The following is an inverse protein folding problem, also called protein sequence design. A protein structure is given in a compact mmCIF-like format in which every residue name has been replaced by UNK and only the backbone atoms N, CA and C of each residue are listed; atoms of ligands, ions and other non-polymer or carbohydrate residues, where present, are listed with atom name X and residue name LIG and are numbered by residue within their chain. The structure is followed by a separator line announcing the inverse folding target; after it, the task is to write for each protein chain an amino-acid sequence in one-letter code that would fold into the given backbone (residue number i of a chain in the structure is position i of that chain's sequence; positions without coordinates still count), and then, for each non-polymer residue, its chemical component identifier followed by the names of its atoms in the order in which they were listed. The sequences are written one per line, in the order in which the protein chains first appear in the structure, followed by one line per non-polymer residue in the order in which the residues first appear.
data_IF_173679788688
#
_entry.id   IF_173679788688
#
_cell.length_a   1.000
_cell.length_b   1.000
_cell.length_c   1.000
_cell.angle_alpha   90.00
_cell.angle_beta   90.00
_cell.angle_gamma   90.00
#
_symmetry.space_group_name_H-M   'P 1'
#
loop_
_entity.id
_entity.type
_entity.pdbx_description
1 polymer ?
#
# COMPACT_ATOMS: atom_id res chain seq x y z
N UNK A 1 47.00 24.48 -21.52
CA UNK A 1 46.05 25.03 -21.29
C UNK A 1 44.66 24.33 -20.69
N UNK A 2 44.87 24.70 -19.51
CA UNK A 2 43.86 23.93 -18.90
C UNK A 2 42.82 24.70 -17.62
N UNK A 3 43.19 26.33 -17.71
CA UNK A 3 42.45 27.01 -17.45
C UNK A 3 41.52 27.67 -17.84
N UNK A 4 41.62 27.81 -19.66
CA UNK A 4 40.17 27.91 -20.12
C UNK A 4 39.39 26.59 -20.06
N UNK A 5 39.45 25.54 -20.02
CA UNK A 5 38.23 24.26 -19.84
C UNK A 5 38.00 24.20 -18.15
N UNK A 6 38.36 24.41 -17.13
CA UNK A 6 37.85 24.52 -15.81
C UNK A 6 36.77 25.86 -15.38
N UNK A 7 37.48 27.02 -16.50
CA UNK A 7 36.51 28.20 -16.20
C UNK A 7 35.05 28.30 -17.15
N UNK A 8 35.71 26.85 -18.32
CA UNK A 8 34.18 26.97 -19.21
C UNK A 8 33.29 26.07 -18.67
N UNK A 9 33.77 24.79 -17.63
CA UNK A 9 32.81 23.74 -16.80
C UNK A 9 32.32 24.87 -15.70
N UNK A 10 33.29 25.37 -14.93
CA UNK A 10 32.26 26.59 -13.70
C UNK A 10 31.29 27.57 -14.63
N UNK A 11 31.30 28.18 -15.88
CA UNK A 11 30.30 28.46 -16.78
C UNK A 11 29.20 28.19 -17.05
N UNK A 12 29.22 26.85 -17.20
CA UNK A 12 28.11 26.00 -17.64
C UNK A 12 26.92 26.05 -17.32
N UNK A 13 26.11 27.24 -17.65
CA UNK A 13 24.42 27.50 -17.35
C UNK A 13 23.59 26.75 -17.99
N UNK A 14 23.75 25.99 -18.88
CA UNK A 14 22.53 25.72 -19.96
C UNK A 14 21.66 24.37 -19.13
N UNK A 15 21.64 24.05 -18.01
CA UNK A 15 21.03 23.84 -17.28
C UNK A 15 20.11 24.55 -16.84
N UNK A 16 20.92 25.71 -16.61
CA UNK A 16 19.45 26.79 -15.88
C UNK A 16 19.02 27.42 -17.21
N UNK A 17 19.13 27.56 -18.29
CA UNK A 17 18.64 27.99 -19.58
C UNK A 17 17.41 27.27 -19.61
N UNK A 18 17.68 25.53 -19.59
CA UNK A 18 16.33 24.29 -19.96
C UNK A 18 15.57 24.98 -18.54
N UNK A 19 15.86 24.76 -17.30
CA UNK A 19 15.05 25.31 -16.42
C UNK A 19 13.96 26.70 -16.76
N UNK A 20 14.78 27.48 -17.18
CA UNK A 20 14.24 29.02 -17.02
C UNK A 20 12.91 29.00 -17.91
N UNK A 21 12.60 28.07 -19.11
CA UNK A 21 11.42 27.84 -19.89
C UNK A 21 10.11 27.18 -18.55
N UNK A 22 10.86 26.11 -18.00
CA UNK A 22 9.88 25.45 -17.12
C UNK A 22 9.20 26.53 -15.87
N UNK A 23 10.21 27.23 -15.58
CA UNK A 23 9.66 28.36 -14.59
C UNK A 23 9.06 29.42 -15.03
N UNK A 24 9.10 29.77 -16.13
CA UNK A 24 8.25 30.72 -16.91
C UNK A 24 7.04 30.31 -17.18
N UNK A 25 6.62 28.78 -17.00
CA UNK A 25 5.39 28.45 -17.06
C UNK A 25 5.16 28.56 -15.35
N UNK A 26 5.17 28.68 -14.42
CA UNK A 26 5.00 29.08 -13.47
C UNK A 26 5.37 30.82 -12.71
N UNK A 27 5.44 31.70 -13.54
CA UNK A 27 5.63 33.03 -13.88
C UNK A 27 4.14 33.39 -14.30
N UNK A 28 3.17 32.82 -12.80
CA UNK A 28 1.80 33.65 -12.54
C UNK A 28 2.14 35.08 -11.82
N UNK A 29 2.17 36.28 -12.71
CA UNK A 29 2.06 37.52 -12.41
C UNK A 29 0.63 37.69 -11.77
N UNK A 30 0.38 37.41 -10.42
CA UNK A 30 -0.37 37.80 -9.59
C UNK A 30 -0.38 39.47 -9.75
N UNK A 31 -1.05 39.84 -10.97
CA UNK A 31 -1.74 41.43 -10.90
C UNK A 31 -2.49 41.82 -9.73
N UNK A 32 -1.55 42.30 -8.78
CA UNK A 32 -2.41 42.73 -7.64
C UNK A 32 -3.66 43.37 -7.92
N UNK A 33 -4.90 42.96 -8.07
CA UNK A 33 -6.01 43.24 -8.25
C UNK A 33 -6.85 43.67 -6.78
N UNK A 34 -6.83 45.74 -7.08
CA UNK A 34 -7.03 46.37 -5.98
C UNK A 34 -8.45 45.08 -5.20
N UNK A 35 -8.35 44.87 -4.21
CA UNK A 35 -9.43 44.47 -3.51
C UNK A 35 -10.30 45.58 -3.08
N UNK A 36 -11.28 45.47 -3.70
CA UNK A 36 -12.26 46.40 -3.32
C UNK A 36 -12.82 46.01 -1.82
N UNK A 37 -12.40 46.77 -1.06
CA UNK A 37 -12.79 46.83 0.90
C UNK A 37 -14.78 46.93 0.52
N UNK A 38 -14.83 45.59 0.57
CA UNK A 38 -16.22 44.92 0.83
C UNK A 38 -16.61 43.60 1.15
N UNK A 39 -15.93 42.84 0.34
CA UNK A 39 -15.90 40.93 0.58
C UNK A 39 -15.26 40.39 1.62
N UNK A 40 -15.59 40.89 2.93
CA UNK A 40 -15.18 40.04 3.48
C UNK A 40 -15.79 39.25 4.32
N UNK A 41 -16.81 38.59 3.43
CA UNK A 41 -17.86 37.83 3.71
C UNK A 41 -17.32 36.10 3.46
N UNK A 42 -15.84 35.98 3.29
CA UNK A 42 -15.90 33.92 2.84
C UNK A 42 -14.33 33.65 3.41
N UNK A 43 -13.63 34.15 4.51
CA UNK A 43 -12.53 33.89 4.73
C UNK A 43 -12.41 34.04 6.06
N UNK A 44 -13.25 34.07 7.07
CA UNK A 44 -13.32 33.65 8.52
C UNK A 44 -14.26 33.36 9.89
N UNK A 45 -15.43 33.25 8.96
CA UNK A 45 -16.62 32.51 9.84
C UNK A 45 -16.76 31.14 9.45
N UNK A 46 -16.45 30.82 8.22
CA UNK A 46 -16.50 29.38 7.46
C UNK A 46 -15.48 28.23 7.94
N UNK A 47 -15.02 28.72 8.85
CA UNK A 47 -13.56 27.75 9.70
C UNK A 47 -14.23 28.32 11.28
N UNK A 48 -15.22 27.63 11.38
CA UNK A 48 -15.22 27.10 12.73
C UNK A 48 -14.57 26.14 13.14
N UNK A 49 -13.09 26.34 13.76
CA UNK A 49 -12.40 24.84 14.37
C UNK A 49 -12.81 24.96 15.32
N UNK A 50 -13.84 25.14 15.85
CA UNK A 50 -14.61 24.75 17.57
C UNK A 50 -14.33 23.07 17.60
N UNK A 51 -13.72 22.57 17.99
CA UNK A 51 -13.08 20.84 17.75
C UNK A 51 -14.30 20.06 18.57
N UNK A 52 -15.10 19.56 18.31
CA UNK A 52 -16.27 18.76 18.78
C UNK A 52 -15.50 18.38 20.09
N UNK A 53 -15.99 18.70 21.35
CA UNK A 53 -15.65 18.38 22.68
C UNK A 53 -16.46 17.09 23.24
N UNK A 54 -16.92 16.69 22.01
CA UNK A 54 -17.18 15.26 22.61
C UNK A 54 -16.05 14.14 22.50
N UNK A 55 -14.95 14.65 22.54
CA UNK A 55 -14.18 13.41 22.92
C UNK A 55 -13.32 13.62 24.47
N UNK A 56 -13.88 15.08 25.19
CA UNK A 56 -13.06 15.25 26.25
C UNK A 56 -13.86 14.26 27.33
N UNK A 57 -15.51 14.24 27.00
CA UNK A 57 -16.00 13.33 28.11
C UNK A 57 -16.03 11.78 28.12
N UNK A 58 -15.52 11.50 26.71
CA UNK A 58 -15.31 9.92 26.63
C UNK A 58 -14.02 8.83 26.83
N UNK A 59 -14.49 8.35 28.22
CA UNK A 59 -13.22 7.29 28.92
C UNK A 59 -13.62 6.37 28.05
N UNK A 60 -12.99 6.34 26.67
CA UNK A 60 -12.87 4.72 25.92
C UNK A 60 -11.75 4.31 26.19
N UNK A 61 -11.63 3.21 26.74
CA UNK A 61 -11.00 2.22 27.52
C UNK A 61 -10.94 1.93 28.70
N UNK A 62 -11.39 2.91 29.33
CA UNK A 62 -11.44 2.07 30.75
C UNK A 62 -12.21 1.27 31.07
N UNK A 63 -12.92 0.38 30.63
CA UNK A 63 -13.87 -0.67 30.94
C UNK A 63 -13.54 -1.94 29.67
N UNK A 64 -12.10 -1.65 29.08
CA UNK A 64 -11.49 -2.74 28.14
C UNK A 64 -11.34 -3.42 29.21
N UNK A 65 -11.95 -5.20 29.22
CA UNK A 65 -11.81 -6.08 29.76
C UNK A 65 -10.27 -6.75 29.68
N UNK A 66 -9.85 -6.23 29.29
CA UNK A 66 -8.58 -6.70 28.99
C UNK A 66 -7.53 -6.61 29.93
N UNK A 67 -8.04 -7.14 31.12
CA UNK A 67 -7.48 -7.25 32.57
C UNK A 67 -5.77 -8.65 31.84
N UNK A 68 -4.71 -8.19 32.25
CA UNK A 68 -3.74 -9.05 31.93
C UNK A 68 -3.57 -10.49 32.59
N UNK A 69 -4.86 -10.84 33.64
CA UNK A 69 -5.02 -11.92 34.14
C UNK A 69 -5.44 -12.42 33.06
N UNK A 70 -6.23 -12.35 32.10
CA UNK A 70 -7.54 -13.35 31.40
C UNK A 70 -6.30 -13.66 30.22
N UNK A 71 -5.48 -13.61 29.80
CA UNK A 71 -3.96 -13.70 28.90
C UNK A 71 -3.56 -15.04 29.88
N UNK A 72 -2.90 -14.91 30.89
CA UNK A 72 -2.52 -16.03 31.91
C UNK A 72 -3.27 -16.93 31.67
N UNK A 73 -4.35 -16.84 32.34
CA UNK A 73 -5.48 -17.94 32.72
C UNK A 73 -5.73 -19.19 31.59
N UNK A 74 -5.61 -17.79 30.29
CA UNK A 74 -6.45 -19.01 29.19
C UNK A 74 -5.12 -19.29 28.31
N UNK A 75 -3.96 -19.27 28.37
CA UNK A 75 -2.60 -19.92 28.19
C UNK A 75 -1.54 -19.81 29.07
N UNK A 76 -1.15 -21.18 29.70
CA UNK A 76 0.42 -21.13 30.01
C UNK A 76 1.60 -20.70 29.55
N UNK A 77 2.16 -19.70 30.26
CA UNK A 77 3.46 -19.01 29.66
C UNK A 77 4.36 -20.15 29.07
N UNK A 78 4.90 -20.10 27.77
CA UNK A 78 5.77 -21.11 27.12
C UNK A 78 6.96 -20.80 26.64
N UNK A 79 7.64 -21.38 26.88
CA UNK A 79 9.21 -21.06 26.70
C UNK A 79 9.32 -20.98 25.01
N UNK A 80 9.80 -19.85 24.59
CA UNK A 80 10.26 -19.44 22.98
C UNK A 80 11.12 -20.28 22.46
N UNK A 81 10.80 -20.93 21.17
CA UNK A 81 11.65 -22.26 20.83
C UNK A 81 12.88 -21.44 20.89
N UNK A 82 13.49 -20.47 20.59
CA UNK A 82 14.69 -20.03 20.67
C UNK A 82 15.30 -20.10 21.76
N UNK A 83 14.36 -20.45 23.02
CA UNK A 83 15.37 -20.25 24.31
C UNK A 83 14.83 -21.58 25.17
N UNK A 84 14.55 -22.27 23.48
CA UNK A 84 14.71 -24.03 24.52
C UNK A 84 16.06 -24.65 24.07
N UNK A 85 16.64 -25.28 25.05
CA UNK A 85 18.26 -25.58 24.69
C UNK A 85 17.81 -26.95 23.87
N UNK A 86 18.90 -26.98 23.05
CA UNK A 86 18.71 -27.83 21.87
C UNK A 86 19.37 -29.66 22.63
N UNK A 87 17.97 -30.06 23.03
CA UNK A 87 18.26 -31.87 22.92
C UNK A 87 18.63 -31.89 21.81
N UNK A 88 19.88 -32.25 21.60
CA UNK A 88 20.39 -33.30 20.55
C UNK A 88 19.64 -34.38 21.09
N UNK A 89 18.68 -34.30 19.75
CA UNK A 89 18.01 -36.33 19.84
C UNK A 89 18.96 -36.89 18.66
N UNK A 90 19.25 -37.72 19.16
CA UNK A 90 20.42 -39.08 19.05
C UNK A 90 19.17 -40.15 18.04
N UNK A 91 19.14 -39.75 16.54
CA UNK A 91 18.01 -40.31 16.21
C UNK A 91 18.93 -41.31 14.71
N UNK A 92 18.91 -42.46 15.22
CA UNK A 92 19.30 -43.99 14.88
C UNK A 92 18.55 -43.87 13.10
N UNK A 93 19.42 -43.84 12.20
CA UNK A 93 19.35 -44.43 10.87
C UNK A 93 17.78 -44.73 10.42
N UNK A 94 17.47 -44.17 9.15
CA UNK A 94 16.62 -45.18 8.07
C UNK A 94 17.22 -43.94 6.94
N UNK A 95 18.15 -44.61 6.09
CA UNK A 95 18.45 -44.14 4.20
C UNK A 95 16.62 -43.98 3.74
N UNK A 96 16.63 -42.61 3.58
CA UNK A 96 15.84 -42.63 2.25
C UNK A 96 16.17 -41.35 1.52
N UNK A 97 17.02 -41.26 0.28
CA UNK A 97 17.33 -40.22 -0.86
C UNK A 97 17.93 -38.85 -0.18
N UNK A 98 19.06 -38.66 -0.18
CA UNK A 98 20.14 -37.58 -0.27
C UNK A 98 19.67 -36.73 -1.91
N UNK A 99 18.65 -36.17 -1.62
CA UNK A 99 18.64 -34.61 -2.52
C UNK A 99 19.44 -34.11 -1.59
N UNK A 100 21.19 -33.77 -0.92
CA UNK A 100 21.72 -33.14 -0.68
C UNK A 100 21.42 -31.57 -1.13
N UNK A 101 20.20 -30.85 -0.63
CA UNK A 101 20.28 -29.23 -0.35
C UNK A 101 21.24 -28.84 0.68
N UNK A 102 22.71 -29.05 0.52
CA UNK A 102 23.82 -28.43 1.03
C UNK A 102 23.09 -27.24 1.05
N UNK A 103 23.29 -27.06 2.42
CA UNK A 103 22.75 -26.56 3.57
C UNK A 103 24.15 -25.44 3.30
N UNK A 104 24.55 -24.93 2.57
CA UNK A 104 25.33 -23.85 1.96
C UNK A 104 24.77 -22.91 2.79
N UNK A 105 25.40 -22.79 4.11
CA UNK A 105 25.32 -21.29 4.91
C UNK A 105 25.62 -20.48 3.66
N UNK A 106 24.94 -19.65 3.55
CA UNK A 106 25.17 -18.97 2.27
C UNK A 106 26.29 -17.46 2.72
N UNK A 107 26.93 -17.52 2.62
CA UNK A 107 28.00 -16.92 3.27
C UNK A 107 27.02 -15.33 3.37
N UNK A 108 27.25 -14.81 4.84
CA UNK A 108 25.71 -13.52 4.75
C UNK A 108 26.44 -12.75 4.05
N UNK A 109 26.65 -11.97 3.15
CA UNK A 109 27.35 -11.13 2.39
C UNK A 109 26.13 -9.74 3.05
N UNK A 110 27.06 -9.28 3.75
CA UNK A 110 27.28 -8.38 4.75
C UNK A 110 26.90 -6.68 3.36
N UNK A 111 26.59 -7.31 2.13
CA UNK A 111 26.28 -6.07 0.97
C UNK A 111 24.57 -6.51 1.28
N UNK A 112 24.30 -5.58 1.16
CA UNK A 112 22.52 -5.69 0.94
C UNK A 112 22.78 -5.49 -0.80
N UNK A 113 22.31 -6.48 -1.23
CA UNK A 113 21.62 -6.36 -2.71
C UNK A 113 21.31 -4.84 -3.26
N UNK A 114 21.77 -4.87 -4.26
CA UNK A 114 21.21 -2.88 -4.78
C UNK A 114 19.42 -3.13 -4.85
N UNK A 115 18.65 -2.32 -4.30
CA UNK A 115 17.04 -2.34 -4.25
C UNK A 115 16.69 -2.04 -5.34
N UNK A 116 16.87 -1.70 -6.75
CA UNK A 116 16.70 -2.05 -8.05
C UNK A 116 16.33 -3.17 -8.51
N UNK A 117 17.59 -4.26 -8.10
CA UNK A 117 17.49 -5.46 -8.53
C UNK A 117 16.62 -6.36 -7.54
N UNK A 118 16.32 -5.95 -6.31
CA UNK A 118 15.54 -6.82 -5.43
C UNK A 118 13.97 -5.92 -6.14
N UNK A 119 13.42 -4.70 -6.33
CA UNK A 119 12.29 -4.49 -7.24
C UNK A 119 11.94 -5.18 -8.38
N UNK A 120 13.19 -5.30 -8.69
CA UNK A 120 12.70 -6.17 -10.15
C UNK A 120 12.61 -7.65 -10.38
N UNK A 121 13.44 -8.20 -8.99
CA UNK A 121 13.11 -9.56 -8.93
C UNK A 121 11.74 -9.98 -8.11
N UNK A 122 11.34 -9.04 -7.49
CA UNK A 122 9.47 -9.02 -6.60
C UNK A 122 8.49 -8.66 -8.01
N UNK A 123 8.55 -7.52 -9.06
CA UNK A 123 7.78 -7.62 -9.69
C UNK A 123 8.05 -8.60 -10.75
N UNK A 124 9.03 -9.14 -10.92
CA UNK A 124 8.69 -10.76 -11.90
C UNK A 124 8.35 -11.94 -10.88
N UNK A 125 8.59 -12.13 -9.39
CA UNK A 125 7.69 -12.99 -9.03
C UNK A 125 6.12 -13.04 -8.77
N UNK A 126 5.80 -11.34 -9.08
CA UNK A 126 4.89 -11.11 -9.14
C UNK A 126 3.86 -11.10 -10.65
N UNK A 127 4.10 -11.09 -11.39
CA UNK A 127 4.22 -11.50 -12.73
C UNK A 127 4.04 -12.86 -13.29
N UNK A 128 4.91 -13.83 -12.40
CA UNK A 128 4.49 -15.11 -12.59
C UNK A 128 3.25 -15.57 -11.84
N UNK A 129 3.12 -15.16 -10.92
CA UNK A 129 2.03 -15.20 -9.69
C UNK A 129 0.53 -14.88 -10.45
N UNK A 130 0.87 -13.49 -10.66
CA UNK A 130 -0.43 -13.18 -11.95
C UNK A 130 -0.85 -14.02 -12.71
N UNK A 131 0.05 -14.34 -13.85
CA UNK A 131 0.11 -15.21 -14.71
C UNK A 131 -0.34 -16.57 -14.71
N UNK A 132 0.32 -17.36 -13.74
CA UNK A 132 -0.26 -18.55 -13.14
C UNK A 132 -1.76 -18.51 -12.35
N UNK A 133 -2.12 -17.65 -11.85
CA UNK A 133 -3.35 -17.35 -11.58
C UNK A 133 -4.61 -16.98 -12.48
N UNK A 134 -4.25 -16.84 -13.92
CA UNK A 134 -4.98 -16.28 -14.42
C UNK A 134 -5.42 -14.76 -14.71
N UNK A 135 -4.91 -13.99 -13.96
CA UNK A 135 -5.47 -12.49 -13.54
C UNK A 135 -4.38 -11.95 -14.26
N UNK A 136 -4.98 -11.58 -16.02
CA UNK A 136 -4.68 -10.58 -16.81
C UNK A 136 -4.87 -9.47 -16.51
N UNK A 137 -3.76 -8.82 -17.00
CA UNK A 137 -3.45 -6.96 -16.88
C UNK A 137 -5.11 -6.57 -17.33
N UNK A 138 -5.66 -5.53 -16.08
CA UNK A 138 -6.96 -4.89 -15.94
C UNK A 138 -6.60 -3.95 -17.58
N UNK A 139 -7.42 -4.28 -18.29
CA UNK A 139 -7.62 -3.79 -19.38
C UNK A 139 -8.85 -2.86 -19.51
N UNK A 140 -8.63 -1.47 -18.87
CA UNK A 140 -9.27 -0.44 -18.05
C UNK A 140 -10.01 0.80 -19.14
N UNK A 141 -9.30 0.47 -20.38
CA UNK A 141 -10.03 1.26 -21.41
C UNK A 141 -11.01 0.71 -22.27
N UNK A 142 -10.87 -0.74 -22.52
CA UNK A 142 -12.09 -1.75 -22.87
C UNK A 142 -13.18 -1.32 -22.17
N UNK A 143 -13.68 -1.16 -20.85
CA UNK A 143 -14.46 -0.74 -19.99
C UNK A 143 -15.45 0.80 -19.89
N UNK A 144 -14.86 1.81 -20.87
CA UNK A 144 -14.84 2.88 -21.07
C UNK A 144 -16.21 2.85 -22.55
N UNK A 145 -15.79 1.85 -23.27
CA UNK A 145 -16.15 1.77 -24.67
C UNK A 145 -16.38 3.00 -25.64
N UNK A 146 -17.30 3.23 -26.78
CA UNK A 146 -17.03 4.05 -27.57
C UNK A 146 -18.45 5.22 -27.02
N UNK A 147 -18.53 6.55 -28.11
CA UNK A 147 -19.52 7.12 -28.02
C UNK A 147 -21.00 6.95 -28.41
N UNK A 148 -21.94 7.15 -27.84
CA UNK A 148 -23.49 7.02 -27.46
C UNK A 148 -23.36 6.63 -29.18
N UNK A 149 -24.54 5.50 -29.64
CA UNK A 149 -24.80 5.73 -31.16
C UNK A 149 -24.00 4.93 -31.54
N UNK A 150 -22.73 4.17 -31.76
CA UNK A 150 -21.59 3.57 -32.24
C UNK A 150 -22.11 2.26 -31.54
N UNK A 151 -22.34 1.24 -31.81
CA UNK A 151 -22.45 0.07 -31.67
C UNK A 151 -20.80 -0.35 -30.46
N UNK A 152 -21.35 -0.80 -29.16
CA UNK A 152 -19.90 -1.68 -28.52
C UNK A 152 -19.67 -2.87 -28.75
N UNK A 153 -18.00 -2.46 -28.82
CA UNK A 153 -17.03 -3.95 -28.98
C UNK A 153 -17.66 -4.66 -27.83
N UNK A 154 -17.47 -6.30 -28.51
CA UNK A 154 -17.58 -7.42 -27.86
C UNK A 154 -16.52 -7.38 -26.58
N UNK A 155 -15.40 -6.52 -26.65
CA UNK A 155 -14.71 -7.14 -25.27
C UNK A 155 -15.19 -5.76 -24.31
N UNK A 156 -15.56 -4.63 -24.79
CA UNK A 156 -16.49 -3.68 -23.93
C UNK A 156 -17.32 -4.48 -23.13
N UNK A 157 -18.48 -5.05 -24.06
CA UNK A 157 -19.34 -5.67 -23.01
C UNK A 157 -18.82 -7.29 -22.75
N UNK A 158 -18.38 -7.78 -22.61
CA UNK A 158 -17.24 -9.22 -22.03
C UNK A 158 -16.56 -8.34 -20.33
N UNK A 159 -15.72 -7.09 -20.51
CA UNK A 159 -15.36 -6.72 -19.25
C UNK A 159 -16.49 -5.74 -18.28
N UNK A 160 -17.91 -5.28 -19.06
CA UNK A 160 -18.71 -4.84 -18.20
C UNK A 160 -18.96 -6.12 -17.23
N UNK A 161 -19.71 -6.63 -17.68
CA UNK A 161 -20.36 -8.54 -17.74
C UNK A 161 -19.19 -8.91 -16.34
N UNK A 162 -18.44 -9.11 -16.65
CA UNK A 162 -17.58 -9.50 -15.57
C UNK A 162 -16.97 -8.36 -14.17
N UNK A 163 -17.57 -7.25 -14.78
CA UNK A 163 -17.24 -5.86 -13.13
C UNK A 163 -18.68 -5.91 -12.73
N UNK A 164 -19.73 -6.19 -13.31
CA UNK A 164 -21.29 -6.30 -12.98
C UNK A 164 -21.59 -7.63 -11.81
N UNK A 165 -20.64 -9.01 -12.37
CA UNK A 165 -20.74 -10.16 -11.76
C UNK A 165 -19.64 -10.27 -10.50
N UNK A 166 -18.49 -9.72 -10.43
CA UNK A 166 -17.82 -8.85 -9.47
C UNK A 166 -17.80 -8.24 -8.32
N UNK A 167 -18.98 -7.16 -8.65
CA UNK A 167 -19.83 -6.19 -8.26
C UNK A 167 -20.00 -6.92 -6.38
N UNK A 168 -20.69 -7.60 -6.81
CA UNK A 168 -21.18 -7.98 -5.54
C UNK A 168 -20.33 -9.14 -4.65
N UNK A 169 -18.95 -9.09 -5.25
CA UNK A 169 -17.89 -10.22 -4.54
C UNK A 169 -16.87 -9.43 -3.68
N UNK A 170 -16.37 -7.99 -4.46
CA UNK A 170 -15.83 -7.72 -3.47
C UNK A 170 -16.20 -6.47 -2.24
N UNK A 171 -17.83 -6.18 -2.67
CA UNK A 171 -18.06 -5.26 -1.66
C UNK A 171 -19.05 -5.86 -0.31
N UNK A 172 -19.20 -7.27 -0.14
CA UNK A 172 -19.74 -8.22 0.50
C UNK A 172 -18.69 -8.74 1.29
N UNK A 173 -17.78 -9.18 1.21
CA UNK A 173 -17.17 -9.84 1.64
C UNK A 173 -16.57 -9.38 3.16
N UNK A 174 -16.91 -8.36 3.64
CA UNK A 174 -16.88 -7.77 4.64
C UNK A 174 -17.95 -7.60 5.59
N UNK A 175 -19.41 -7.51 4.92
CA UNK A 175 -20.60 -7.43 5.38
C UNK A 175 -20.64 -9.10 6.18
N UNK A 176 -20.45 -10.09 5.34
CA UNK A 176 -20.73 -11.48 5.83
C UNK A 176 -19.88 -12.21 7.11
N UNK A 177 -18.52 -11.83 7.24
CA UNK A 177 -17.43 -12.09 7.97
C UNK A 177 -18.17 -11.11 9.03
N UNK A 178 -18.41 -10.01 8.96
CA UNK A 178 -18.67 -8.94 10.19
C UNK A 178 -20.03 -9.31 10.88
N UNK A 179 -21.04 -9.97 9.78
CA UNK A 179 -22.49 -10.53 10.51
C UNK A 179 -21.79 -11.71 11.07
N UNK A 180 -21.31 -12.77 10.74
CA UNK A 180 -20.96 -13.73 11.15
C UNK A 180 -20.18 -13.95 12.63
N UNK A 181 -19.33 -12.56 12.52
CA UNK A 181 -18.78 -11.91 14.00
C UNK A 181 -19.78 -11.94 14.95
N UNK A 182 -20.78 -11.03 14.48
CA UNK A 182 -21.77 -10.29 15.13
C UNK A 182 -22.89 -11.67 15.73
N UNK A 183 -23.08 -12.61 15.37
CA UNK A 183 -23.99 -13.57 15.43
C UNK A 183 -23.00 -14.45 16.35
N UNK A 184 -21.88 -14.83 15.81
CA UNK A 184 -20.97 -15.77 17.04
C UNK A 184 -20.16 -15.40 18.15
N UNK A 185 -20.42 -13.80 18.55
CA UNK A 185 -20.56 -12.77 19.99
C UNK A 185 -21.94 -12.64 20.27
N UNK A 186 -23.20 -13.37 19.85
CA UNK A 186 -24.28 -13.69 20.43
C UNK A 186 -25.80 -11.58 20.65
N UNK A 187 -24.55 -11.17 19.25
CA UNK A 187 -25.45 -9.89 19.22
C UNK A 187 -26.10 -9.80 18.12
N UNK A 188 -26.56 -10.91 17.61
CA UNK A 188 -28.28 -11.15 17.02
C UNK A 188 -28.88 -12.31 17.58
N UNK A 189 -30.27 -12.16 17.71
CA UNK A 189 -30.74 -12.37 18.03
C UNK A 189 -31.26 -13.56 17.47
N UNK A 190 -31.71 -15.02 17.43
CA UNK A 190 -31.96 -16.22 16.68
C UNK A 190 -33.45 -16.05 16.38
#
# INVERSE_FOLDING_TARGET
SDKATTKSLLNDKRLVQEQRERYNQYSVIVEEVPVVSGDRLFSQEDYEDEYDDTYDGNQVGANDADSDDELISRRPFTIPQVLRPKEEEEQEEEEDEEEAMEDREATKDHFIQDPAVLRERAEARRMTFLARKGQKPDNSVAATGVAKGRGQSRETVQERRKKEASKGTRANHNRRAMADRKRNKGMIPS
#
